data_IF_740555606606
#
_entry.id   IF_740555606606
#
_cell.length_a   1.000
_cell.length_b   1.000
_cell.length_c   1.000
_cell.angle_alpha   90.00
_cell.angle_beta   90.00
_cell.angle_gamma   90.00
#
_symmetry.space_group_name_H-M   'P 1'
#
loop_
_entity.id
_entity.type
_entity.pdbx_description
1 polymer ?
#
# COMPACT_ATOMS: atom_id res chain seq x y z
N UNK A 1 -2.71 24.73 -17.28
CA UNK A 1 -2.04 23.58 -17.19
C UNK A 1 -1.42 22.71 -18.31
N UNK A 2 -0.36 22.42 -18.58
CA UNK A 2 0.48 21.70 -19.76
C UNK A 2 -0.01 19.89 -18.87
N UNK A 3 -0.88 19.25 -18.95
CA UNK A 3 -0.81 17.69 -18.77
C UNK A 3 0.08 17.19 -19.93
N UNK A 4 1.53 17.10 -19.53
CA UNK A 4 2.44 16.65 -20.08
C UNK A 4 2.22 15.03 -19.91
N UNK A 5 1.99 13.73 -20.69
CA UNK A 5 1.95 12.54 -20.53
C UNK A 5 4.16 12.00 -21.16
N UNK A 6 4.60 12.07 -19.72
CA UNK A 6 6.01 11.55 -20.47
C UNK A 6 6.00 10.44 -21.27
N UNK A 7 6.61 10.47 -22.72
CA UNK A 7 7.32 9.88 -23.53
C UNK A 7 7.46 8.33 -23.31
N UNK A 8 8.44 8.34 -21.84
CA UNK A 8 9.21 6.99 -21.44
C UNK A 8 8.39 6.68 -20.37
N UNK A 9 8.06 5.16 -19.82
CA UNK A 9 7.70 4.54 -18.57
C UNK A 9 9.20 4.75 -17.44
N UNK A 10 8.66 5.64 -16.40
CA UNK A 10 9.49 5.05 -15.60
C UNK A 10 10.26 3.98 -15.40
N UNK A 11 11.51 3.95 -14.88
CA UNK A 11 12.35 2.60 -14.36
C UNK A 11 11.66 2.02 -13.84
N UNK A 12 11.51 0.96 -13.90
CA UNK A 12 10.52 -0.01 -12.77
C UNK A 12 12.02 -0.51 -11.87
N UNK A 13 11.31 -0.36 -10.80
CA UNK A 13 12.37 -0.99 -9.44
C UNK A 13 12.30 -2.77 -9.33
N UNK A 14 13.86 -3.13 -9.66
CA UNK A 14 14.22 -4.34 -10.06
C UNK A 14 13.98 -5.25 -8.53
N UNK A 15 14.65 -4.09 -7.95
CA UNK A 15 15.38 -4.63 -6.30
C UNK A 15 14.11 -5.33 -5.64
N UNK A 16 14.54 -6.35 -4.67
CA UNK A 16 13.22 -6.82 -3.94
C UNK A 16 13.24 -6.34 -2.78
N UNK A 17 11.83 -5.90 -2.49
CA UNK A 17 11.18 -4.85 -1.68
C UNK A 17 11.55 -3.19 -1.77
N UNK A 18 11.99 -2.96 -3.02
CA UNK A 18 12.26 -1.72 -3.35
C UNK A 18 11.31 -0.85 -3.28
N UNK A 19 9.98 -1.54 -4.01
CA UNK A 19 8.71 -0.55 -4.11
C UNK A 19 7.53 -1.23 -3.50
N UNK A 20 7.29 -0.98 -2.17
CA UNK A 20 5.95 -1.38 -1.48
C UNK A 20 4.56 -0.51 -1.52
N UNK A 21 3.60 -0.87 -1.83
CA UNK A 21 2.49 -0.17 -1.54
C UNK A 21 1.06 -0.56 -0.71
N UNK A 22 1.25 0.13 -0.23
CA UNK A 22 -0.29 0.14 1.01
C UNK A 22 -1.59 0.89 0.05
N UNK A 23 -2.62 -0.11 0.79
CA UNK A 23 -4.07 0.40 0.22
C UNK A 23 -4.69 -0.60 1.50
N UNK A 24 -5.98 0.27 1.30
CA UNK A 24 -6.99 -0.41 2.10
C UNK A 24 -8.45 -0.12 1.38
N UNK A 25 -9.30 -1.16 2.23
CA UNK A 25 -10.68 -1.34 1.38
C UNK A 25 -11.51 -1.48 2.93
N UNK A 26 -12.49 -0.73 2.72
CA UNK A 26 -13.65 -1.18 3.64
C UNK A 26 -14.34 0.11 3.85
N UNK A 27 -15.54 0.10 5.02
CA UNK A 27 -15.26 -0.83 5.74
C UNK A 27 -16.44 -1.90 5.09
N UNK A 28 -16.45 -2.91 5.45
CA UNK A 28 -17.14 -4.21 5.13
C UNK A 28 -18.52 -4.02 6.19
N UNK A 29 -19.89 -4.16 5.06
CA UNK A 29 -21.20 -4.52 5.80
C UNK A 29 -21.06 -5.17 7.13
N UNK A 30 -20.39 -6.39 6.48
CA UNK A 30 -20.70 -7.71 7.78
C UNK A 30 -18.92 -8.08 8.57
N UNK A 31 -18.63 -7.28 9.60
CA UNK A 31 -17.24 -7.54 9.91
C UNK A 31 -16.86 -9.13 10.09
N UNK A 32 -15.81 -9.60 9.84
CA UNK A 32 -14.90 -10.75 9.61
C UNK A 32 -14.53 -11.25 10.93
N UNK A 33 -15.33 -11.60 12.37
CA UNK A 33 -14.15 -11.93 13.23
C UNK A 33 -13.90 -9.96 13.83
N UNK A 34 -14.77 -9.40 13.75
CA UNK A 34 -14.39 -8.23 14.45
C UNK A 34 -13.80 -7.45 13.38
N UNK A 35 -13.15 -7.86 12.53
CA UNK A 35 -12.60 -6.52 11.55
C UNK A 35 -13.55 -6.33 10.60
N UNK A 36 -12.84 -4.92 10.48
CA UNK A 36 -13.91 -4.62 8.98
C UNK A 36 -13.58 -3.59 7.59
N UNK A 37 -11.96 -4.07 7.97
CA UNK A 37 -11.13 -3.40 6.24
C UNK A 37 -9.91 -4.49 6.43
N UNK A 38 -10.05 -4.32 4.77
CA UNK A 38 -8.52 -5.12 4.78
C UNK A 38 -7.65 -4.35 4.20
N UNK A 39 -6.36 -3.91 4.63
CA UNK A 39 -5.03 -3.88 4.29
C UNK A 39 -4.59 -4.88 3.12
N UNK A 40 -4.31 -4.12 1.91
CA UNK A 40 -3.25 -4.89 0.97
C UNK A 40 -1.99 -4.46 1.06
N UNK A 41 -0.88 -5.13 1.17
CA UNK A 41 0.36 -4.64 0.61
C UNK A 41 0.69 -5.71 -0.52
N UNK A 42 1.58 -4.78 -1.27
CA UNK A 42 1.70 -5.06 -2.57
C UNK A 42 3.02 -4.66 -2.69
N UNK A 43 3.86 -5.60 -2.75
CA UNK A 43 5.26 -5.58 -3.73
C UNK A 43 5.35 -5.30 -4.91
N UNK A 44 5.92 -4.37 -5.48
CA UNK A 44 5.93 -3.78 -7.32
C UNK A 44 6.34 -5.21 -8.07
N UNK A 45 7.88 -5.34 -7.41
CA UNK A 45 8.67 -6.22 -8.67
C UNK A 45 8.53 -7.88 -8.54
N UNK A 46 8.09 -8.16 -7.52
CA UNK A 46 7.80 -9.93 -7.24
C UNK A 46 6.31 -9.94 -7.81
N UNK A 47 5.25 -9.11 -7.36
CA UNK A 47 4.08 -8.89 -7.63
C UNK A 47 3.34 -9.35 -6.59
N UNK A 48 3.76 -9.72 -5.33
CA UNK A 48 3.40 -10.39 -4.56
C UNK A 48 2.43 -9.64 -3.36
N UNK A 49 1.16 -10.30 -2.98
CA UNK A 49 0.40 -9.55 -2.41
C UNK A 49 0.40 -10.05 -0.99
N UNK A 50 0.15 -9.17 -0.08
CA UNK A 50 -0.88 -9.80 1.12
C UNK A 50 -1.60 -9.00 1.46
N UNK A 51 -2.66 -9.64 2.01
CA UNK A 51 -4.21 -9.33 2.75
C UNK A 51 -3.98 -9.29 4.26
N UNK A 52 -4.49 -8.47 4.91
CA UNK A 52 -4.63 -8.45 6.79
C UNK A 52 -5.81 -8.11 6.56
N UNK A 53 -6.88 -8.69 8.03
CA UNK A 53 -7.77 -8.01 7.98
C UNK A 53 -7.29 -7.32 9.23
N UNK A 54 -7.95 -6.18 9.27
CA UNK A 54 -8.09 -5.03 10.57
C UNK A 54 -9.38 -4.25 10.88
N UNK A 55 -8.97 -4.69 12.29
CA UNK A 55 -10.43 -4.25 12.86
C UNK A 55 -10.89 -2.43 12.86
N UNK A 56 -10.08 -1.71 12.22
CA UNK A 56 -10.28 -0.42 12.28
C UNK A 56 -9.31 0.53 11.18
N UNK A 57 -9.59 1.76 11.08
CA UNK A 57 -8.59 2.15 10.01
C UNK A 57 -7.25 2.89 10.58
N UNK A 58 -7.63 2.90 11.62
CA UNK A 58 -6.28 3.49 12.46
C UNK A 58 -4.98 2.91 12.23
N UNK A 59 -5.48 1.35 12.28
CA UNK A 59 -3.87 0.52 11.97
C UNK A 59 -3.62 0.78 10.36
N UNK A 60 -4.24 1.07 9.17
CA UNK A 60 -3.66 1.24 8.24
C UNK A 60 -3.11 3.13 8.32
N UNK A 61 -3.73 3.90 8.84
CA UNK A 61 -2.62 5.12 9.01
C UNK A 61 -1.58 5.21 9.78
N UNK A 62 -1.67 3.97 10.80
CA UNK A 62 0.00 3.92 11.29
C UNK A 62 0.76 3.80 10.76
N UNK A 63 0.59 2.11 9.59
CA UNK A 63 1.10 1.47 8.36
C UNK A 63 1.69 2.72 7.61
N UNK A 64 0.75 3.79 6.96
CA UNK A 64 1.02 4.83 6.40
C UNK A 64 2.15 5.66 6.65
N UNK A 65 2.19 5.85 7.76
CA UNK A 65 3.25 6.66 8.53
C UNK A 65 4.37 6.34 9.06
N UNK A 66 4.54 5.29 9.31
CA UNK A 66 5.80 4.54 9.18
C UNK A 66 6.46 4.13 8.43
N UNK A 67 5.77 3.99 7.10
CA UNK A 67 5.94 3.74 5.61
C UNK A 67 6.91 5.52 5.31
N UNK A 68 6.13 6.55 5.36
CA UNK A 68 6.86 7.56 4.98
C UNK A 68 7.96 7.57 5.59
N UNK A 69 8.04 7.59 7.39
CA UNK A 69 9.83 7.67 8.17
C UNK A 69 10.39 6.70 7.19
N UNK A 70 10.06 5.84 6.88
CA UNK A 70 11.12 4.63 7.08
C UNK A 70 11.91 5.15 5.13
N UNK A 71 10.82 5.83 4.17
CA UNK A 71 10.93 6.21 2.95
C UNK A 71 12.17 7.61 2.93
N UNK A 72 11.77 8.41 4.16
CA UNK A 72 12.76 9.67 4.51
C UNK A 72 13.81 9.40 4.76
N UNK A 73 14.27 8.17 5.45
CA UNK A 73 15.42 7.71 5.99
C UNK A 73 16.47 7.47 4.72
N UNK A 74 16.06 7.20 3.63
CA UNK A 74 16.38 5.99 2.55
C UNK A 74 16.73 7.09 1.88
#
# INVERSE_FOLDING_TARGET
MHNSIPKQLRSRTMDLLGRVQFDVAGPLHTPIRGNRYFLLIKEISTRREWVYLIPTKEAYDAVNNWKAEQELIT
#
